data_IF_577328466637
#
_entry.id   IF_577328466637
#
_cell.length_a   1.000
_cell.length_b   1.000
_cell.length_c   1.000
_cell.angle_alpha   90.00
_cell.angle_beta   90.00
_cell.angle_gamma   90.00
#
_symmetry.space_group_name_H-M   'P 1'
#
loop_
_entity.id
_entity.type
_entity.pdbx_description
1 polymer ?
#
# COMPACT_ATOMS: atom_id res chain seq x y z
N UNK A 1 -25.67 -22.45 -42.62
CA UNK A 1 -27.05 -22.08 -43.53
C UNK A 1 -26.92 -21.42 -44.35
N UNK A 2 -28.07 -21.52 -45.23
CA UNK A 2 -27.24 -21.38 -46.89
C UNK A 2 -28.18 -19.95 -47.57
N UNK A 3 -27.37 -18.91 -46.37
CA UNK A 3 -27.99 -17.41 -46.49
C UNK A 3 -28.24 -16.90 -48.23
N UNK A 4 -26.98 -17.56 -49.09
CA UNK A 4 -27.26 -17.30 -50.73
C UNK A 4 -28.89 -17.20 -51.20
N UNK A 5 -29.23 -18.67 -50.95
CA UNK A 5 -30.04 -19.50 -51.48
C UNK A 5 -31.53 -18.57 -50.96
N UNK A 6 -31.34 -17.72 -49.75
CA UNK A 6 -32.62 -17.27 -49.24
C UNK A 6 -32.86 -15.69 -49.97
N UNK A 7 -31.45 -15.26 -49.72
CA UNK A 7 -31.11 -14.06 -50.93
C UNK A 7 -31.56 -14.01 -52.24
N UNK A 8 -31.52 -15.15 -52.72
CA UNK A 8 -31.60 -15.26 -54.14
C UNK A 8 -33.14 -15.54 -54.50
N UNK A 9 -33.74 -15.93 -53.23
CA UNK A 9 -35.07 -16.16 -53.48
C UNK A 9 -35.57 -14.97 -53.45
N UNK A 10 -35.22 -14.03 -52.75
CA UNK A 10 -36.18 -12.82 -52.32
C UNK A 10 -36.12 -11.63 -53.38
N UNK A 11 -34.92 -12.10 -54.55
CA UNK A 11 -35.35 -11.01 -55.30
C UNK A 11 -35.89 -11.67 -56.79
N UNK A 12 -36.61 -12.42 -56.41
CA UNK A 12 -37.62 -12.78 -57.31
C UNK A 12 -38.75 -11.95 -57.77
N UNK A 13 -39.29 -11.52 -58.59
CA UNK A 13 -40.58 -11.17 -58.95
C UNK A 13 -41.71 -11.70 -58.09
N UNK A 14 -42.60 -11.50 -57.62
CA UNK A 14 -43.58 -12.23 -56.98
C UNK A 14 -44.80 -12.92 -58.01
N UNK A 15 -44.77 -11.50 -58.86
CA UNK A 15 -45.25 -12.26 -60.19
C UNK A 15 -44.66 -12.82 -61.17
N UNK A 16 -45.18 -13.66 -62.35
CA UNK A 16 -44.31 -14.43 -63.25
C UNK A 16 -43.97 -12.81 -64.63
N UNK A 17 -45.44 -12.07 -64.20
CA UNK A 17 -45.68 -11.19 -65.30
C UNK A 17 -45.58 -9.76 -64.74
N UNK A 18 -45.79 -8.65 -65.68
CA UNK A 18 -45.94 -7.44 -64.84
C UNK A 18 -47.55 -7.13 -65.29
N UNK A 19 -48.05 -7.63 -63.93
CA UNK A 19 -49.75 -7.69 -63.81
C UNK A 19 -50.05 -6.40 -64.23
N UNK A 20 -49.55 -5.30 -63.72
CA UNK A 20 -50.04 -3.64 -64.09
C UNK A 20 -50.01 -3.22 -65.89
N UNK A 21 -49.01 -3.71 -66.44
CA UNK A 21 -48.80 -3.69 -67.80
C UNK A 21 -49.67 -4.65 -68.44
N UNK A 22 -49.56 -6.10 -67.98
CA UNK A 22 -50.75 -6.81 -68.76
C UNK A 22 -52.25 -5.96 -68.37
N UNK A 23 -52.35 -5.27 -67.49
CA UNK A 23 -54.03 -5.22 -67.29
C UNK A 23 -54.20 -3.87 -68.20
N UNK A 24 -53.31 -2.76 -68.67
CA UNK A 24 -53.26 -1.99 -69.30
C UNK A 24 -53.35 -2.66 -70.78
N UNK A 25 -52.98 -3.36 -70.98
CA UNK A 25 -52.59 -4.17 -72.64
C UNK A 25 -54.08 -4.61 -72.80
N UNK A 26 -54.59 -5.40 -71.64
CA UNK A 26 -55.60 -6.36 -71.97
C UNK A 26 -57.02 -4.97 -71.93
N UNK A 27 -56.97 -3.84 -71.32
CA UNK A 27 -57.82 -2.48 -70.99
C UNK A 27 -57.83 -2.23 -72.47
N UNK A 28 -56.56 -1.73 -73.41
CA UNK A 28 -56.47 -1.05 -74.68
C UNK A 28 -57.09 -2.35 -75.46
N UNK A 29 -56.53 -3.29 -75.57
CA UNK A 29 -57.64 -4.59 -76.34
C UNK A 29 -58.86 -4.68 -75.80
N UNK A 30 -59.89 -3.92 -75.02
CA UNK A 30 -61.07 -4.07 -74.90
C UNK A 30 -61.70 -2.81 -75.26
N UNK A 31 -60.59 -1.66 -75.22
CA UNK A 31 -61.69 -0.54 -75.90
C UNK A 31 -61.36 -0.64 -77.61
N UNK A 32 -60.72 -1.36 -78.45
CA UNK A 32 -61.12 -1.17 -79.59
C UNK A 32 -62.49 -2.42 -80.03
N UNK A 33 -62.61 -3.41 -78.74
CA UNK A 33 -63.17 -4.03 -79.20
C UNK A 33 -65.17 -2.88 -79.11
N UNK A 34 -66.38 -3.54 -80.48
CA UNK A 34 -67.69 -3.23 -80.18
C UNK A 34 -68.27 -3.06 -79.14
N UNK A 35 -69.19 -2.47 -78.66
CA UNK A 35 -70.25 -2.42 -77.76
C UNK A 35 -70.75 -3.54 -77.23
N UNK A 36 -70.23 -4.39 -75.85
CA UNK A 36 -70.99 -5.51 -75.47
C UNK A 36 -70.78 -6.15 -74.34
N UNK A 37 -71.06 -6.86 -74.39
CA UNK A 37 -70.57 -8.20 -72.83
C UNK A 37 -69.16 -8.31 -72.53
N UNK A 38 -68.68 -8.62 -73.87
CA UNK A 38 -67.16 -8.94 -73.66
C UNK A 38 -66.34 -8.02 -73.16
N UNK A 39 -66.22 -6.84 -73.63
CA UNK A 39 -65.88 -5.64 -73.72
C UNK A 39 -65.79 -5.35 -72.32
N UNK A 40 -66.73 -5.21 -71.67
CA UNK A 40 -67.20 -5.03 -70.05
C UNK A 40 -66.56 -5.68 -69.29
N UNK A 41 -66.80 -7.38 -70.12
CA UNK A 41 -65.77 -8.24 -68.99
C UNK A 41 -64.71 -8.02 -68.71
N UNK A 42 -63.91 -7.88 -69.86
CA UNK A 42 -62.06 -7.72 -70.21
C UNK A 42 -61.72 -6.32 -69.53
N UNK A 43 -62.57 -5.53 -69.39
CA UNK A 43 -62.41 -4.33 -68.36
C UNK A 43 -62.49 -4.30 -67.19
N UNK A 44 -63.48 -5.22 -66.74
CA UNK A 44 -63.73 -5.98 -65.11
C UNK A 44 -62.21 -6.77 -64.62
N UNK A 45 -61.70 -7.15 -65.82
CA UNK A 45 -60.75 -7.99 -65.40
C UNK A 45 -59.31 -7.27 -65.77
N UNK A 46 -59.23 -6.23 -66.18
CA UNK A 46 -58.03 -5.40 -65.99
C UNK A 46 -58.37 -4.75 -64.83
N UNK A 47 -59.20 -4.12 -64.22
CA UNK A 47 -59.21 -3.51 -63.11
C UNK A 47 -59.08 -4.70 -61.97
N UNK A 48 -59.66 -5.29 -61.84
CA UNK A 48 -59.59 -6.42 -60.68
C UNK A 48 -58.11 -7.14 -60.98
N UNK A 49 -57.18 -7.15 -62.03
CA UNK A 49 -55.88 -7.23 -62.26
C UNK A 49 -55.05 -6.04 -61.41
N UNK A 50 -55.68 -4.75 -61.86
CA UNK A 50 -55.03 -3.81 -60.89
C UNK A 50 -55.06 -3.86 -59.50
N UNK A 51 -55.94 -3.93 -58.97
CA UNK A 51 -56.29 -4.31 -57.60
C UNK A 51 -56.07 -5.22 -56.83
N UNK A 52 -55.60 -6.53 -57.82
CA UNK A 52 -54.45 -7.56 -57.25
C UNK A 52 -53.07 -6.95 -56.99
N UNK A 53 -52.86 -6.45 -58.31
CA UNK A 53 -50.91 -5.71 -57.87
C UNK A 53 -50.98 -4.49 -56.84
N UNK A 54 -52.20 -3.73 -56.60
CA UNK A 54 -51.99 -2.97 -55.27
C UNK A 54 -52.04 -3.51 -54.12
N UNK A 55 -52.87 -4.58 -53.82
CA UNK A 55 -53.36 -5.51 -53.01
C UNK A 55 -52.61 -6.67 -51.88
N UNK A 56 -51.91 -7.14 -53.14
CA UNK A 56 -51.26 -8.12 -52.48
C UNK A 56 -50.12 -8.21 -53.35
N UNK A 57 -49.55 -7.83 -54.74
CA UNK A 57 -48.06 -8.24 -55.11
C UNK A 57 -46.84 -6.64 -54.82
N UNK A 58 -47.57 -5.52 -54.10
CA UNK A 58 -47.04 -4.52 -53.79
C UNK A 58 -46.74 -4.63 -52.24
N UNK A 59 -47.81 -5.10 -51.77
CA UNK A 59 -46.98 -5.35 -50.09
C UNK A 59 -45.87 -7.09 -50.08
N UNK A 60 -46.42 -7.75 -50.86
CA UNK A 60 -45.77 -9.26 -51.07
C UNK A 60 -43.96 -8.57 -51.39
N UNK A 61 -43.74 -7.36 -52.61
CA UNK A 61 -42.41 -6.69 -52.52
C UNK A 61 -42.00 -6.09 -51.37
N UNK A 62 -42.32 -5.80 -50.65
CA UNK A 62 -42.48 -4.75 -49.33
C UNK A 62 -41.91 -5.74 -48.74
N UNK A 63 -42.26 -6.74 -48.13
CA UNK A 63 -41.89 -7.89 -46.83
C UNK A 63 -40.72 -8.73 -47.63
N UNK A 64 -40.73 -8.87 -49.21
CA UNK A 64 -39.55 -9.46 -49.30
C UNK A 64 -38.04 -8.31 -49.38
N UNK A 65 -38.39 -6.99 -49.57
CA UNK A 65 -37.56 -5.98 -49.14
C UNK A 65 -37.02 -6.34 -47.57
N UNK A 66 -38.12 -6.21 -46.75
CA UNK A 66 -37.87 -6.53 -44.91
C UNK A 66 -36.98 -7.51 -45.00
N UNK A 67 -37.27 -9.05 -45.63
CA UNK A 67 -36.76 -10.34 -45.32
C UNK A 67 -35.40 -10.17 -45.78
N UNK A 68 -35.06 -9.65 -47.16
CA UNK A 68 -33.68 -9.31 -47.32
C UNK A 68 -32.63 -8.90 -46.70
N UNK A 69 -33.35 -7.86 -45.77
CA UNK A 69 -32.52 -7.17 -44.66
C UNK A 69 -32.02 -7.62 -43.77
N UNK A 70 -33.17 -8.35 -43.07
CA UNK A 70 -33.25 -9.54 -42.24
C UNK A 70 -32.32 -10.37 -42.17
N UNK A 71 -32.16 -11.05 -43.53
CA UNK A 71 -31.43 -12.20 -43.60
C UNK A 71 -30.21 -12.15 -43.74
N UNK A 72 -29.65 -10.34 -44.37
CA UNK A 72 -28.47 -9.93 -44.91
C UNK A 72 -27.92 -9.42 -43.27
N UNK A 73 -28.41 -9.02 -42.15
CA UNK A 73 -28.46 -8.75 -40.89
C UNK A 73 -27.93 -9.97 -40.08
N UNK A 74 -28.43 -11.09 -40.20
CA UNK A 74 -28.39 -12.02 -39.67
C UNK A 74 -27.06 -12.69 -40.20
N UNK A 75 -26.94 -12.81 -41.34
CA UNK A 75 -25.39 -13.01 -42.02
C UNK A 75 -24.82 -12.76 -41.22
N UNK A 76 -24.36 -10.89 -41.59
CA UNK A 76 -23.45 -10.35 -40.74
C UNK A 76 -23.25 -10.93 -39.09
N UNK A 77 -24.25 -11.18 -38.29
CA UNK A 77 -23.78 -11.23 -37.22
C UNK A 77 -23.95 -12.40 -36.87
N UNK A 78 -23.82 -13.60 -37.71
CA UNK A 78 -23.88 -15.13 -37.73
C UNK A 78 -22.20 -15.14 -37.78
N UNK A 79 -21.82 -14.76 -38.76
CA UNK A 79 -20.62 -14.63 -38.99
C UNK A 79 -19.32 -13.66 -38.27
N UNK A 80 -20.20 -12.55 -37.43
CA UNK A 80 -19.11 -11.92 -36.45
C UNK A 80 -19.24 -12.33 -35.47
N UNK A 81 -20.68 -13.33 -35.14
CA UNK A 81 -20.25 -13.82 -33.70
C UNK A 81 -19.25 -15.37 -33.37
N UNK A 82 -19.00 -16.32 -34.57
CA UNK A 82 -18.21 -16.89 -34.83
C UNK A 82 -16.77 -16.60 -34.84
N UNK A 83 -16.53 -15.33 -35.62
CA UNK A 83 -15.44 -14.21 -34.99
C UNK A 83 -15.02 -14.28 -33.63
N UNK A 84 -16.01 -13.13 -33.36
CA UNK A 84 -15.70 -13.54 -31.50
C UNK A 84 -15.54 -14.48 -30.91
N UNK A 85 -16.27 -15.46 -31.29
CA UNK A 85 -15.68 -17.10 -30.01
C UNK A 85 -14.79 -17.79 -30.06
N UNK A 86 -14.14 -17.68 -31.90
CA UNK A 86 -12.89 -17.95 -31.51
C UNK A 86 -11.82 -17.04 -31.41
N UNK A 87 -12.25 -16.33 -31.51
CA UNK A 87 -10.89 -15.01 -30.71
C UNK A 87 -11.15 -15.32 -29.01
N UNK A 88 -12.16 -15.79 -28.49
CA UNK A 88 -12.33 -15.89 -27.05
C UNK A 88 -11.39 -16.90 -27.01
N UNK A 89 -12.03 -18.08 -27.45
CA UNK A 89 -11.66 -19.08 -27.50
C UNK A 89 -9.79 -19.23 -27.49
N UNK A 90 -9.20 -18.13 -28.24
CA UNK A 90 -7.66 -18.19 -28.80
C UNK A 90 -6.89 -17.41 -27.47
N UNK A 91 -7.73 -16.28 -27.01
CA UNK A 91 -7.41 -15.76 -26.16
C UNK A 91 -7.36 -16.73 -24.41
N UNK A 92 -8.41 -17.23 -24.38
CA UNK A 92 -8.64 -18.21 -23.17
C UNK A 92 -7.29 -19.41 -23.29
N UNK A 93 -6.45 -20.10 -24.70
CA UNK A 93 -5.80 -21.20 -24.96
C UNK A 93 -4.22 -20.48 -24.68
N UNK A 94 -4.15 -19.13 -25.19
CA UNK A 94 -2.94 -17.94 -24.69
C UNK A 94 -3.17 -18.02 -23.55
N UNK A 95 -3.97 -17.96 -22.79
CA UNK A 95 -4.40 -17.47 -21.15
C UNK A 95 -3.86 -18.59 -20.55
N UNK A 96 -3.93 -19.84 -21.10
CA UNK A 96 -4.40 -21.01 -20.11
C UNK A 96 -2.90 -21.95 -20.18
N UNK A 97 -2.33 -21.72 -21.63
CA UNK A 97 -0.81 -21.91 -22.05
C UNK A 97 0.37 -21.22 -21.45
N UNK A 98 -0.21 -19.64 -20.97
CA UNK A 98 0.70 -18.84 -20.34
C UNK A 98 1.28 -19.09 -18.64
N UNK A 99 -0.13 -19.48 -18.17
CA UNK A 99 -0.83 -19.98 -16.42
C UNK A 99 0.06 -21.63 -16.55
N UNK A 100 0.22 -22.31 -17.49
CA UNK A 100 0.67 -23.43 -17.12
C UNK A 100 1.79 -23.78 -17.41
N UNK A 101 2.83 -22.80 -18.66
CA UNK A 101 3.93 -22.83 -19.17
C UNK A 101 4.76 -21.96 -18.80
N UNK A 102 4.19 -20.81 -18.71
CA UNK A 102 4.82 -19.36 -18.63
C UNK A 102 5.16 -18.91 -16.95
N UNK A 103 3.97 -19.15 -16.33
CA UNK A 103 4.07 -18.45 -15.42
C UNK A 103 4.98 -18.77 -14.18
N UNK A 104 5.46 -19.81 -13.59
CA UNK A 104 6.11 -20.35 -13.42
C UNK A 104 8.08 -19.36 -13.59
N UNK A 105 8.66 -19.13 -14.77
CA UNK A 105 9.51 -18.59 -14.69
C UNK A 105 9.32 -16.89 -14.83
N UNK A 106 7.93 -16.41 -14.86
CA UNK A 106 7.56 -15.27 -14.46
C UNK A 106 7.61 -14.77 -12.83
N UNK A 107 6.74 -15.67 -12.07
CA UNK A 107 7.21 -15.85 -10.91
C UNK A 107 8.64 -15.89 -10.33
N UNK A 108 9.36 -16.54 -10.92
CA UNK A 108 10.82 -17.00 -10.33
C UNK A 108 11.78 -15.61 -10.81
N UNK A 109 11.50 -14.67 -11.96
CA UNK A 109 12.25 -13.95 -12.50
C UNK A 109 11.65 -12.48 -11.56
N UNK A 110 10.51 -12.16 -11.37
CA UNK A 110 10.03 -11.26 -10.19
C UNK A 110 10.21 -11.31 -9.48
N UNK A 111 10.09 -12.15 -8.22
CA UNK A 111 10.77 -12.90 -6.84
C UNK A 111 12.54 -12.41 -7.37
N UNK A 112 13.26 -13.26 -8.04
CA UNK A 112 14.23 -12.59 -8.09
C UNK A 112 15.18 -11.21 -8.08
N UNK A 113 14.41 -10.41 -8.74
CA UNK A 113 13.90 -8.60 -8.92
C UNK A 113 13.80 -8.38 -7.64
N UNK A 114 12.78 -8.39 -7.01
CA UNK A 114 11.96 -8.23 -5.89
C UNK A 114 13.46 -8.68 -4.90
N UNK A 115 14.28 -9.93 -4.85
CA UNK A 115 15.08 -10.24 -3.64
C UNK A 115 16.33 -9.32 -4.19
N UNK A 116 16.69 -8.46 -5.50
CA UNK A 116 17.94 -8.09 -5.25
C UNK A 116 17.28 -6.04 -5.07
N UNK A 117 15.98 -5.55 -4.78
CA UNK A 117 15.66 -4.55 -4.42
C UNK A 117 16.08 -4.84 -2.78
N UNK A 118 15.36 -5.31 -2.40
CA UNK A 118 15.56 -5.82 -0.60
C UNK A 118 16.60 -5.83 -0.21
N UNK A 119 18.38 -6.76 -1.16
CA UNK A 119 19.44 -6.57 -0.47
C UNK A 119 19.99 -5.11 -1.16
N UNK A 120 19.89 -4.95 -1.97
CA UNK A 120 20.23 -3.18 -2.32
C UNK A 120 19.96 -2.54 -1.03
N UNK A 121 18.73 -2.07 -0.48
CA UNK A 121 18.49 -1.74 0.58
C UNK A 121 18.60 -2.21 1.97
N UNK A 122 19.18 -3.10 1.78
CA UNK A 122 20.41 -3.48 3.55
C UNK A 122 21.74 -3.60 3.16
N UNK A 123 22.35 -3.28 1.64
CA UNK A 123 23.51 -2.51 1.41
C UNK A 123 23.71 -1.37 2.21
N UNK A 124 22.79 -0.34 1.26
CA UNK A 124 22.73 0.54 1.43
C UNK A 124 22.66 1.29 2.66
N UNK A 125 22.00 0.46 3.50
CA UNK A 125 21.34 0.65 5.16
C UNK A 125 23.28 0.39 5.38
N UNK A 126 23.71 -1.02 5.52
CA UNK A 126 24.92 -1.15 5.89
C UNK A 126 25.94 0.17 6.23
N UNK A 127 25.86 0.29 4.38
CA UNK A 127 26.81 1.69 4.10
C UNK A 127 26.71 2.98 4.84
N UNK A 128 25.33 3.26 4.75
CA UNK A 128 24.81 4.77 5.85
C UNK A 128 25.56 4.61 7.44
N UNK A 129 24.92 2.96 8.18
CA UNK A 129 25.55 2.32 9.24
C UNK A 129 27.49 3.29 9.03
N UNK A 130 28.01 2.41 8.56
CA UNK A 130 29.15 2.00 8.66
C UNK A 130 29.54 4.11 8.64
N UNK A 131 29.74 4.64 7.30
CA UNK A 131 29.43 6.44 7.33
C UNK A 131 28.75 6.94 8.31
N UNK A 132 28.09 6.76 9.24
CA UNK A 132 27.42 7.11 10.12
C UNK A 132 28.57 6.78 11.85
N UNK A 133 28.99 5.66 11.73
CA UNK A 133 30.02 5.18 12.51
C UNK A 133 31.06 5.91 12.63
N UNK A 134 31.83 5.76 11.25
CA UNK A 134 33.08 6.33 11.25
C UNK A 134 33.24 8.06 11.12
N UNK A 135 32.17 8.52 10.99
CA UNK A 135 32.08 10.28 10.60
C UNK A 135 31.99 11.06 11.74
N UNK A 136 30.45 10.27 12.41
CA UNK A 136 29.78 11.03 13.52
C UNK A 136 30.25 10.40 14.58
N UNK A 137 30.44 9.14 15.17
CA UNK A 137 30.00 8.89 16.04
C UNK A 137 31.73 8.63 16.88
N UNK A 138 33.07 7.94 15.73
CA UNK A 138 34.08 7.66 16.32
C UNK A 138 34.68 9.34 16.55
N UNK A 139 34.40 10.28 15.59
CA UNK A 139 34.49 11.33 16.52
C UNK A 139 34.48 12.59 17.17
N UNK A 140 33.29 11.75 17.69
CA UNK A 140 32.91 11.78 19.39
C UNK A 140 33.60 10.92 20.37
N UNK A 141 34.18 10.18 19.71
CA UNK A 141 34.93 9.25 21.22
C UNK A 141 36.53 9.87 21.55
N UNK A 142 37.22 10.38 20.68
CA UNK A 142 38.25 11.16 21.57
C UNK A 142 37.75 12.72 22.43
N UNK A 143 36.46 12.99 22.50
CA UNK A 143 35.70 14.14 22.90
C UNK A 143 35.55 13.52 24.27
N UNK A 144 34.69 12.26 24.18
CA UNK A 144 33.95 11.58 25.21
C UNK A 144 35.16 11.14 26.00
N UNK A 145 35.76 10.07 25.35
CA UNK A 145 37.30 9.69 26.70
C UNK A 145 38.04 11.19 27.29
N UNK A 146 38.48 12.05 26.35
CA UNK A 146 38.91 13.24 26.94
C UNK A 146 38.11 13.88 28.53
N UNK A 147 36.85 13.77 28.00
CA UNK A 147 35.65 14.77 28.97
C UNK A 147 35.55 13.40 30.31
N UNK A 148 35.63 12.00 30.07
CA UNK A 148 34.99 11.21 31.22
C UNK A 148 36.84 11.46 32.49
N UNK A 149 37.95 11.03 31.45
CA UNK A 149 39.19 11.25 31.79
C UNK A 149 39.15 12.75 33.14
N UNK A 150 38.90 13.89 32.39
CA UNK A 150 38.96 15.14 32.87
C UNK A 150 38.18 15.04 34.06
N UNK A 151 36.76 14.32 34.37
CA UNK A 151 35.76 14.51 35.47
C UNK A 151 36.22 13.95 36.44
N UNK A 152 36.42 12.23 35.64
CA UNK A 152 36.68 10.99 36.81
C UNK A 152 37.69 11.12 37.22
N UNK A 153 39.20 11.37 36.55
CA UNK A 153 40.50 11.12 37.37
C UNK A 153 40.42 12.93 37.75
N UNK A 154 40.29 13.91 37.18
CA UNK A 154 40.83 15.33 37.97
C UNK A 154 40.18 15.86 38.87
N UNK A 155 38.89 15.93 38.38
CA UNK A 155 37.89 16.43 39.18
C UNK A 155 37.36 15.88 40.85
N UNK A 156 36.59 13.98 40.17
CA UNK A 156 36.45 13.55 41.32
C UNK A 156 38.01 13.12 42.11
N UNK A 157 38.63 12.48 41.09
CA UNK A 157 39.95 11.98 42.30
C UNK A 157 40.50 12.80 42.87
N UNK A 158 40.88 14.25 42.17
CA UNK A 158 42.54 14.16 42.58
C UNK A 158 42.09 15.75 42.93
N UNK A 159 40.69 16.34 43.18
CA UNK A 159 40.34 17.62 43.90
C UNK A 159 39.41 16.96 45.03
N UNK A 160 38.07 16.08 44.63
CA UNK A 160 36.85 16.49 45.72
C UNK A 160 37.12 15.20 46.60
N UNK A 161 37.63 14.04 46.73
CA UNK A 161 38.05 13.23 47.34
C UNK A 161 39.31 13.59 48.61
N UNK A 162 40.18 14.28 48.10
CA UNK A 162 40.71 14.95 49.32
C UNK A 162 40.19 15.56 50.04
N UNK A 163 39.58 16.61 49.45
CA UNK A 163 39.13 17.50 49.90
C UNK A 163 37.59 16.88 50.65
N UNK A 164 37.11 15.88 50.63
CA UNK A 164 36.10 15.29 51.09
C UNK A 164 37.00 14.81 52.80
N UNK A 165 38.02 13.89 52.35
CA UNK A 165 38.79 13.22 53.25
C UNK A 165 39.50 13.94 54.33
N UNK A 166 40.02 15.60 53.87
CA UNK A 166 40.42 16.46 54.30
C UNK A 166 39.22 17.06 55.48
N UNK A 167 37.73 17.29 54.75
CA UNK A 167 36.82 17.91 55.98
C UNK A 167 36.18 17.01 56.80
N UNK A 168 36.33 15.33 56.69
CA UNK A 168 36.15 14.28 57.64
C UNK A 168 36.90 14.23 58.33
N UNK A 169 38.22 14.63 58.13
CA UNK A 169 39.55 14.72 59.66
C UNK A 169 39.14 15.82 60.17
N UNK A 170 38.96 17.24 59.61
CA UNK A 170 38.82 18.23 60.32
C UNK A 170 37.78 18.28 61.56
N UNK A 171 36.58 17.68 61.06
CA UNK A 171 35.21 17.37 61.42
C UNK A 171 35.56 16.63 62.56
N UNK A 172 36.15 14.97 62.51
CA UNK A 172 36.52 14.13 63.49
C UNK A 172 37.37 15.07 64.79
N UNK A 173 38.22 15.83 64.45
CA UNK A 173 39.48 16.23 64.97
C UNK A 173 38.38 17.09 65.99
N UNK A 174 37.64 17.81 65.78
CA UNK A 174 37.06 19.10 66.19
C UNK A 174 36.02 18.50 67.47
N UNK A 175 35.44 17.17 66.82
CA UNK A 175 34.38 16.54 68.00
C UNK A 175 34.78 16.12 69.24
N UNK A 176 36.67 15.52 68.73
CA UNK A 176 37.14 15.15 70.01
C UNK A 176 38.17 16.29 71.03
N UNK A 177 38.09 17.19 70.10
CA UNK A 177 39.34 18.83 70.95
C UNK A 177 38.17 19.12 71.74
N UNK A 178 37.00 19.63 70.97
CA UNK A 178 36.06 20.43 71.69
C UNK A 178 35.42 20.15 73.31
N UNK A 179 35.13 18.57 73.67
CA UNK A 179 34.91 18.46 74.87
C UNK A 179 36.11 18.24 75.62
N UNK A 180 37.33 17.89 75.57
CA UNK A 180 38.63 17.76 75.67
C UNK A 180 39.24 19.33 76.05
N UNK A 181 39.17 20.46 75.57
CA UNK A 181 39.59 22.00 75.72
C UNK A 181 38.28 22.22 76.78
N UNK A 182 37.17 22.37 76.91
CA UNK A 182 36.39 22.20 78.17
C UNK A 182 36.42 21.32 78.98
N UNK A 183 36.84 19.90 78.84
CA UNK A 183 37.64 19.40 80.60
C UNK A 183 38.85 20.02 81.38
N UNK A 184 39.57 20.71 80.16
CA UNK A 184 41.22 20.54 80.40
C UNK A 184 40.64 22.61 80.99
N UNK A 185 39.67 23.04 80.69
CA UNK A 185 39.68 24.44 80.99
C UNK A 185 39.01 24.28 82.36
N UNK A 186 37.89 23.53 83.06
CA UNK A 186 37.07 23.17 84.05
C UNK A 186 37.97 22.88 85.08
N UNK A 187 39.03 21.72 84.44
CA UNK A 187 40.14 21.59 85.32
C UNK A 187 41.16 22.32 85.99
N UNK A 188 41.96 23.38 84.86
CA UNK A 188 42.46 24.51 84.83
C UNK A 188 42.02 25.37 85.94
N UNK A 189 40.15 25.52 86.18
CA UNK A 189 39.45 26.07 86.76
C UNK A 189 39.20 25.61 88.29
N UNK A 190 39.14 24.26 88.42
CA UNK A 190 39.20 23.74 89.48
C UNK A 190 40.52 23.47 90.49
N UNK A 191 41.33 23.01 89.81
CA UNK A 191 43.22 23.32 90.34
C UNK A 191 43.53 24.45 90.79
N UNK A 192 43.05 25.58 90.34
CA UNK A 192 43.24 27.08 90.46
C UNK A 192 42.62 27.29 91.71
N UNK A 193 41.38 26.68 92.18
CA UNK A 193 40.50 26.89 93.54
C UNK A 193 40.99 25.98 94.37
N UNK A 194 41.23 24.91 94.18
CA UNK A 194 42.08 24.10 95.40
C UNK A 194 43.19 24.80 95.78
N UNK A 195 43.88 24.95 95.06
CA UNK A 195 45.57 25.94 95.64
C UNK A 195 45.30 27.08 96.20
N UNK A 196 43.67 27.33 96.45
CA UNK A 196 43.00 28.49 97.16
C UNK A 196 42.79 28.05 98.44
N UNK A 197 42.84 26.85 98.64
CA UNK A 197 41.82 26.41 100.04
C UNK A 197 42.94 25.71 100.58
N UNK A 198 43.93 25.03 100.25
CA UNK A 198 45.10 24.59 100.74
C UNK A 198 45.95 24.81 101.79
N UNK A 199 45.66 26.35 102.20
CA UNK A 199 46.53 26.90 103.33
C UNK A 199 45.67 26.97 105.04
N UNK A 200 45.38 25.73 105.09
CA UNK A 200 45.17 25.28 106.39
C UNK A 200 45.50 23.69 106.56
N UNK A 201 46.56 23.51 107.64
CA UNK A 201 46.74 21.91 108.30
C UNK A 201 47.96 21.45 107.95
N UNK A 202 49.18 21.85 108.91
CA UNK A 202 49.97 20.72 109.39
C UNK A 202 50.94 19.93 108.81
N UNK A 203 52.07 20.77 109.00
CA UNK A 203 53.43 19.48 109.59
C UNK A 203 54.55 20.34 110.84
N UNK A 204 53.81 19.68 112.07
CA UNK A 204 54.79 19.49 113.53
C UNK A 204 54.64 18.09 113.74
N UNK A 205 56.05 17.60 113.87
CA UNK A 205 56.09 16.00 114.79
C UNK A 205 55.83 15.07 114.06
N UNK A 206 56.77 13.92 113.47
CA UNK A 206 56.98 12.88 113.67
C UNK A 206 57.77 11.97 114.55
N UNK A 207 57.40 11.09 115.01
CA UNK A 207 58.47 10.08 115.25
C UNK A 207 58.01 8.43 115.06
N UNK A 208 58.69 8.09 114.13
CA UNK A 208 58.83 6.63 113.92
C UNK A 208 59.59 6.09 115.31
N UNK A 209 59.51 4.51 115.80
CA UNK A 209 59.76 3.88 116.65
C UNK A 209 59.76 2.55 116.35
N UNK A 210 61.00 2.23 115.74
CA UNK A 210 60.70 0.72 115.51
C UNK A 210 61.20 -0.08 115.96
N UNK A 211 61.83 -1.51 116.09
CA UNK A 211 61.39 -2.75 116.86
C UNK A 211 61.83 -3.38 118.08
N UNK A 212 61.79 -3.46 119.15
CA UNK A 212 63.08 -3.51 120.53
C UNK A 212 64.22 -4.66 119.82
N UNK A 213 65.53 -4.24 120.07
CA UNK A 213 65.91 -4.63 121.62
C UNK A 213 67.01 -3.45 122.07
#
# INVERSE_FOLDING_TARGET
MNYDTYLAQTGKSPAGVNLLSFAYDLEAKANSLPPGNLRNSLKRDAQTIKTIHQQRVLPIEQSLSTLYQSVKILQRTGNGLLERVNRILASLDFAQNFITNNISSVIIEETKKYRKTIIGYFEHYMQWIEFSISEKVASCKPVATALDTAVDVFLCSYIIDPLNLFWFGIGKATVFLLPALIFAVKLAKYYRRMDSEDVYDDVETIPMKNPSH
#
